data_IF_461258773038
#
_entry.id   IF_461258773038
#
_cell.length_a   1.000
_cell.length_b   1.000
_cell.length_c   1.000
_cell.angle_alpha   90.00
_cell.angle_beta   90.00
_cell.angle_gamma   90.00
#
_symmetry.space_group_name_H-M   'P 1'
#
loop_
_entity.id
_entity.type
_entity.pdbx_description
1 polymer ?
2 non-polymer ?
3 non-polymer ?
4 non-polymer ?
5 water ?
#
# COMPACT_ATOMS: atom_id res chain seq x y z
N UNK A 12 -6.53 -22.81 -11.43
CA UNK A 12 -7.10 -22.69 -10.08
C UNK A 12 -6.06 -22.41 -8.98
N UNK A 13 -6.29 -21.42 -8.13
CA UNK A 13 -5.25 -20.89 -7.24
C UNK A 13 -5.43 -21.26 -5.75
N UNK A 14 -4.41 -21.71 -5.02
CA UNK A 14 -4.59 -22.04 -3.60
C UNK A 14 -4.35 -20.79 -2.75
N UNK A 15 -5.22 -20.54 -1.78
CA UNK A 15 -5.06 -19.52 -0.76
C UNK A 15 -3.70 -19.60 -0.05
N UNK A 16 -3.01 -18.46 -0.03
CA UNK A 16 -1.76 -18.29 0.68
C UNK A 16 -1.85 -18.39 2.19
N UNK A 17 -3.07 -18.26 2.73
CA UNK A 17 -3.22 -18.29 4.18
C UNK A 17 -3.59 -19.70 4.63
N UNK A 18 -4.61 -20.24 3.97
CA UNK A 18 -5.12 -21.53 4.43
C UNK A 18 -5.10 -22.69 3.43
N UNK A 19 -4.65 -22.49 2.19
CA UNK A 19 -4.71 -23.58 1.20
C UNK A 19 -6.06 -23.82 0.55
N UNK A 20 -7.07 -23.08 0.95
CA UNK A 20 -8.38 -23.15 0.33
C UNK A 20 -8.45 -22.69 -1.12
N UNK A 21 -9.60 -22.79 -1.78
CA UNK A 21 -9.70 -22.29 -3.17
C UNK A 21 -10.04 -20.83 -3.39
N UNK A 22 -9.26 -20.16 -4.23
CA UNK A 22 -9.46 -18.73 -4.51
C UNK A 22 -10.31 -18.59 -5.76
N UNK A 23 -11.46 -17.93 -5.65
CA UNK A 23 -12.27 -17.68 -6.82
C UNK A 23 -12.09 -16.24 -7.25
N UNK A 24 -11.71 -16.05 -8.51
CA UNK A 24 -11.52 -14.71 -9.07
C UNK A 24 -12.81 -13.93 -9.20
N UNK A 25 -12.74 -12.61 -8.96
CA UNK A 25 -13.90 -11.80 -9.28
C UNK A 25 -13.48 -10.59 -10.12
N UNK A 26 -12.18 -10.36 -10.33
CA UNK A 26 -11.81 -9.15 -11.11
C UNK A 26 -10.52 -9.43 -11.85
N UNK A 27 -10.48 -9.12 -13.14
CA UNK A 27 -9.32 -9.45 -13.97
C UNK A 27 -8.91 -8.10 -14.57
N UNK A 28 -7.74 -7.61 -14.15
CA UNK A 28 -7.20 -6.33 -14.60
C UNK A 28 -6.25 -6.47 -15.77
N UNK A 29 -6.07 -7.70 -16.26
CA UNK A 29 -5.26 -7.89 -17.47
C UNK A 29 -3.76 -7.91 -17.21
N UNK A 30 -3.00 -7.87 -18.30
CA UNK A 30 -1.56 -7.78 -18.23
C UNK A 30 -1.13 -6.43 -17.67
N UNK A 31 -0.22 -6.46 -16.71
CA UNK A 31 0.29 -5.27 -16.05
C UNK A 31 1.81 -5.38 -16.00
N UNK A 32 2.46 -4.21 -16.08
CA UNK A 32 3.89 -4.12 -15.77
C UNK A 32 4.14 -4.06 -14.27
N UNK A 33 5.41 -4.20 -13.85
CA UNK A 33 5.76 -3.75 -12.51
C UNK A 33 5.38 -2.29 -12.25
N UNK A 34 4.80 -2.04 -11.08
CA UNK A 34 4.21 -0.73 -10.81
C UNK A 34 5.26 0.35 -10.59
N UNK A 35 6.50 -0.04 -10.28
CA UNK A 35 7.46 0.97 -9.88
C UNK A 35 8.72 0.91 -10.72
N UNK A 36 8.58 0.33 -11.90
CA UNK A 36 9.70 0.33 -12.84
C UNK A 36 9.59 1.50 -13.80
N UNK A 37 10.40 2.53 -13.64
CA UNK A 37 10.28 3.73 -14.49
C UNK A 37 11.47 3.74 -15.44
N UNK A 38 11.25 3.59 -16.74
CA UNK A 38 12.40 3.43 -17.65
C UNK A 38 12.83 4.77 -18.21
N UNK A 39 14.09 4.88 -18.61
CA UNK A 39 14.50 6.13 -19.27
C UNK A 39 13.91 6.14 -20.68
N UNK A 40 13.71 7.33 -21.29
CA UNK A 40 13.09 7.36 -22.61
C UNK A 40 13.85 6.54 -23.64
N UNK A 41 15.17 6.51 -23.55
CA UNK A 41 15.98 5.77 -24.53
C UNK A 41 15.91 4.27 -24.34
N UNK A 42 15.46 3.83 -23.17
CA UNK A 42 15.51 2.42 -22.84
C UNK A 42 14.61 1.59 -23.73
N UNK A 43 15.08 0.41 -24.07
CA UNK A 43 14.27 -0.48 -24.88
C UNK A 43 12.92 -0.79 -24.22
N UNK A 44 11.88 -0.83 -25.04
CA UNK A 44 10.56 -1.02 -24.49
C UNK A 44 10.31 -2.51 -24.60
N UNK A 45 10.99 -3.23 -23.72
CA UNK A 45 10.34 -4.41 -23.18
C UNK A 45 10.20 -4.13 -21.69
N UNK A 46 9.30 -4.88 -21.07
CA UNK A 46 9.33 -5.09 -19.62
C UNK A 46 8.53 -6.30 -19.14
N UNK A 47 8.82 -6.75 -17.92
CA UNK A 47 8.15 -7.90 -17.34
C UNK A 47 6.66 -7.55 -17.25
N UNK A 48 5.77 -8.43 -17.71
CA UNK A 48 4.35 -8.22 -17.33
C UNK A 48 3.85 -9.47 -16.63
N UNK A 49 2.70 -9.41 -15.97
CA UNK A 49 2.17 -10.55 -15.23
C UNK A 49 0.66 -10.33 -15.33
N UNK A 50 -0.14 -11.32 -14.99
CA UNK A 50 -1.59 -11.08 -15.06
C UNK A 50 -2.09 -10.62 -13.71
N UNK A 51 -2.69 -9.43 -13.65
CA UNK A 51 -3.16 -8.92 -12.38
C UNK A 51 -4.63 -9.30 -12.27
N UNK A 52 -5.00 -10.18 -11.34
CA UNK A 52 -6.41 -10.48 -11.13
C UNK A 52 -6.59 -10.84 -9.65
N UNK A 53 -7.80 -10.69 -9.12
CA UNK A 53 -7.99 -10.81 -7.69
C UNK A 53 -9.13 -11.76 -7.40
N UNK A 54 -8.95 -12.48 -6.30
CA UNK A 54 -9.97 -13.50 -5.95
C UNK A 54 -10.21 -13.51 -4.46
N UNK A 55 -11.15 -14.35 -4.01
CA UNK A 55 -11.42 -14.54 -2.60
C UNK A 55 -11.32 -16.03 -2.28
N UNK A 56 -10.54 -16.35 -1.25
CA UNK A 56 -10.57 -17.69 -0.70
C UNK A 56 -11.96 -18.11 -0.23
N UNK A 57 -12.35 -19.33 -0.58
CA UNK A 57 -13.61 -19.94 -0.15
C UNK A 57 -13.73 -20.30 1.32
N UNK A 58 -12.60 -20.53 1.97
CA UNK A 58 -12.60 -20.98 3.35
C UNK A 58 -12.45 -19.85 4.36
N UNK A 59 -11.47 -18.99 4.09
CA UNK A 59 -11.06 -18.00 5.08
C UNK A 59 -11.40 -16.56 4.71
N UNK A 60 -11.96 -16.42 3.51
CA UNK A 60 -12.42 -15.13 3.00
C UNK A 60 -11.36 -14.06 2.67
N UNK A 61 -10.12 -14.49 2.70
CA UNK A 61 -8.95 -13.68 2.30
C UNK A 61 -9.02 -13.29 0.83
N UNK A 62 -9.06 -11.99 0.61
CA UNK A 62 -9.00 -11.44 -0.77
C UNK A 62 -7.54 -11.25 -1.15
N UNK A 63 -7.19 -11.76 -2.33
CA UNK A 63 -5.79 -11.85 -2.73
C UNK A 63 -5.62 -11.97 -4.24
N UNK A 64 -4.42 -11.63 -4.72
CA UNK A 64 -4.11 -11.74 -6.13
C UNK A 64 -3.96 -13.20 -6.52
N UNK A 65 -4.13 -13.49 -7.80
CA UNK A 65 -3.92 -14.88 -8.24
C UNK A 65 -2.58 -15.16 -8.92
N UNK A 66 -1.72 -14.16 -9.08
CA UNK A 66 -0.37 -14.43 -9.53
C UNK A 66 0.58 -13.60 -8.65
N UNK A 67 1.61 -14.23 -8.09
CA UNK A 67 2.60 -13.48 -7.32
C UNK A 67 3.75 -13.03 -8.23
N UNK A 68 4.28 -11.84 -8.00
CA UNK A 68 5.52 -11.42 -8.65
C UNK A 68 6.62 -11.79 -7.68
N UNK A 69 7.69 -12.44 -8.14
CA UNK A 69 8.78 -12.75 -7.21
C UNK A 69 9.27 -11.53 -6.43
N UNK A 70 9.41 -11.70 -5.11
CA UNK A 70 9.90 -10.63 -4.25
C UNK A 70 11.12 -9.88 -4.78
N UNK A 71 12.08 -10.60 -5.35
CA UNK A 71 13.29 -9.91 -5.75
C UNK A 71 13.08 -9.03 -6.99
N UNK A 72 11.94 -9.17 -7.67
CA UNK A 72 11.64 -8.28 -8.81
C UNK A 72 11.14 -6.92 -8.37
N UNK A 73 10.61 -6.94 -7.15
CA UNK A 73 9.92 -5.77 -6.59
C UNK A 73 10.75 -5.00 -5.56
N UNK A 74 11.52 -5.74 -4.76
CA UNK A 74 12.25 -5.15 -3.64
C UNK A 74 13.75 -5.42 -3.83
N UNK A 75 14.46 -4.32 -4.08
CA UNK A 75 15.89 -4.40 -4.43
C UNK A 75 16.45 -3.00 -4.40
N UNK A 76 17.63 -2.79 -5.01
CA UNK A 76 18.38 -1.56 -4.72
C UNK A 76 17.78 -0.32 -5.34
N UNK A 77 16.90 -0.49 -6.32
CA UNK A 77 16.32 0.70 -6.93
C UNK A 77 14.87 1.05 -6.64
N UNK A 78 14.38 0.53 -5.54
CA UNK A 78 13.03 0.80 -5.09
C UNK A 78 12.79 2.30 -4.93
N UNK A 79 11.94 2.88 -5.78
CA UNK A 79 11.80 4.32 -5.91
C UNK A 79 10.92 4.98 -4.86
N UNK A 80 10.29 4.25 -3.95
CA UNK A 80 9.33 4.91 -3.04
C UNK A 80 9.98 5.23 -1.71
N UNK A 81 9.98 6.51 -1.33
CA UNK A 81 10.72 6.93 -0.16
C UNK A 81 9.61 7.50 0.74
N UNK A 82 9.22 6.80 1.81
CA UNK A 82 7.98 7.10 2.53
C UNK A 82 8.02 8.54 3.03
N UNK A 83 9.22 9.00 3.35
CA UNK A 83 9.28 10.33 3.96
C UNK A 83 8.93 11.52 3.07
N UNK A 84 8.53 11.28 1.82
CA UNK A 84 8.12 12.33 0.89
C UNK A 84 6.72 12.90 1.12
N UNK A 85 6.02 12.46 2.16
CA UNK A 85 4.69 13.01 2.45
C UNK A 85 4.79 13.51 3.88
N UNK A 86 4.39 14.78 4.03
CA UNK A 86 4.32 15.41 5.34
C UNK A 86 3.23 14.77 6.21
N UNK A 87 2.07 14.49 5.62
CA UNK A 87 1.01 13.81 6.34
C UNK A 87 1.56 12.49 6.90
N UNK A 88 2.25 11.71 6.06
CA UNK A 88 2.67 10.41 6.54
C UNK A 88 3.77 10.59 7.58
N UNK A 89 4.64 11.60 7.42
CA UNK A 89 5.70 11.74 8.43
C UNK A 89 5.03 11.94 9.80
N UNK A 90 4.00 12.77 9.82
CA UNK A 90 3.29 13.05 11.08
C UNK A 90 2.54 11.81 11.59
N UNK A 91 1.95 11.10 10.65
CA UNK A 91 1.22 9.88 10.99
C UNK A 91 2.14 8.91 11.72
N UNK A 92 3.34 8.68 11.20
CA UNK A 92 4.17 7.66 11.85
C UNK A 92 4.82 8.15 13.13
N UNK A 93 5.18 9.43 13.18
CA UNK A 93 5.71 9.99 14.43
C UNK A 93 4.74 9.72 15.58
N UNK A 94 3.45 9.98 15.34
CA UNK A 94 2.42 9.79 16.35
C UNK A 94 2.26 8.33 16.73
N UNK A 95 2.20 7.48 15.71
CA UNK A 95 2.16 6.05 16.00
C UNK A 95 3.35 5.66 16.88
N UNK A 96 4.54 6.10 16.54
CA UNK A 96 5.74 5.80 17.34
C UNK A 96 5.59 6.31 18.78
N UNK A 97 5.11 7.53 18.97
CA UNK A 97 4.91 8.04 20.33
C UNK A 97 3.88 7.23 21.12
N UNK A 98 2.79 6.87 20.42
CA UNK A 98 1.76 6.05 21.03
C UNK A 98 2.36 4.74 21.53
N UNK A 99 3.20 4.07 20.74
CA UNK A 99 3.87 2.86 21.20
C UNK A 99 4.84 3.13 22.36
N UNK A 100 5.62 4.20 22.29
CA UNK A 100 6.55 4.52 23.38
C UNK A 100 5.78 4.69 24.71
N UNK A 101 4.57 5.22 24.60
CA UNK A 101 3.76 5.43 25.80
C UNK A 101 3.02 4.20 26.32
N UNK A 102 2.97 3.11 25.55
CA UNK A 102 2.14 1.98 25.96
C UNK A 102 2.91 0.68 25.94
N UNK A 103 3.33 0.25 24.77
CA UNK A 103 3.90 -1.09 24.71
C UNK A 103 5.39 -1.17 25.05
N UNK A 104 6.06 -0.01 24.94
CA UNK A 104 7.51 0.09 25.06
C UNK A 104 7.95 0.80 26.35
N UNK A 105 7.13 0.72 27.38
CA UNK A 105 7.47 1.19 28.73
C UNK A 105 8.35 0.25 29.54
N UNK A 106 8.58 -0.97 29.05
CA UNK A 106 9.43 -1.87 29.83
C UNK A 106 10.79 -1.33 30.26
N UNK A 107 11.54 -2.09 31.06
CA UNK A 107 12.98 -1.83 30.98
C UNK A 107 13.54 -2.43 29.68
N UNK A 108 14.31 -1.69 28.90
CA UNK A 108 14.94 -2.30 27.73
C UNK A 108 13.86 -2.85 26.79
N UNK A 109 12.91 -2.00 26.38
CA UNK A 109 12.06 -2.65 25.38
C UNK A 109 12.74 -2.84 24.02
N UNK A 110 12.13 -3.62 23.11
CA UNK A 110 12.69 -3.87 21.77
C UNK A 110 11.51 -3.80 20.78
N UNK A 111 11.65 -3.01 19.72
CA UNK A 111 10.66 -2.97 18.65
C UNK A 111 11.35 -3.26 17.33
N UNK A 112 10.74 -4.18 16.57
CA UNK A 112 11.11 -4.53 15.20
C UNK A 112 10.10 -4.02 14.18
N UNK A 113 10.56 -3.30 13.16
CA UNK A 113 9.65 -2.89 12.10
C UNK A 113 10.02 -3.66 10.82
N UNK A 114 8.98 -4.26 10.23
CA UNK A 114 9.04 -4.91 8.92
C UNK A 114 8.70 -3.82 7.89
N UNK A 115 9.65 -3.55 7.02
CA UNK A 115 9.52 -2.60 5.90
C UNK A 115 9.66 -1.16 6.37
N UNK A 116 10.79 -0.93 7.03
CA UNK A 116 10.96 0.38 7.65
C UNK A 116 11.23 1.49 6.62
N UNK A 117 11.52 1.09 5.38
CA UNK A 117 11.82 2.02 4.30
C UNK A 117 12.88 3.05 4.74
N UNK A 118 12.70 4.34 4.50
CA UNK A 118 13.72 5.36 4.79
C UNK A 118 13.76 5.77 6.26
N UNK A 119 13.12 4.97 7.12
CA UNK A 119 13.03 5.18 8.56
C UNK A 119 11.99 6.19 9.03
N UNK A 120 10.95 6.44 8.25
CA UNK A 120 9.80 7.30 8.59
C UNK A 120 9.20 7.07 9.98
N UNK A 121 9.05 5.81 10.38
CA UNK A 121 8.61 5.52 11.75
C UNK A 121 9.77 5.43 12.73
N UNK A 122 10.78 4.64 12.41
CA UNK A 122 11.78 4.30 13.42
C UNK A 122 12.61 5.49 13.89
N UNK A 123 12.64 6.55 13.11
CA UNK A 123 13.38 7.73 13.54
C UNK A 123 12.97 8.19 14.95
N UNK A 124 11.67 8.15 15.26
CA UNK A 124 11.17 8.60 16.56
C UNK A 124 11.59 7.62 17.66
N UNK A 125 11.57 6.33 17.36
CA UNK A 125 12.00 5.30 18.28
C UNK A 125 13.49 5.49 18.63
N UNK A 126 14.31 5.65 17.61
CA UNK A 126 15.75 5.85 17.82
C UNK A 126 15.99 7.09 18.67
N UNK A 127 15.27 8.16 18.35
CA UNK A 127 15.39 9.45 19.04
C UNK A 127 14.95 9.36 20.48
N UNK A 128 14.15 8.34 20.81
CA UNK A 128 13.78 7.96 22.18
C UNK A 128 14.76 7.04 22.89
N UNK A 129 15.81 6.63 22.17
CA UNK A 129 16.84 5.79 22.76
C UNK A 129 16.39 4.37 22.98
N UNK A 130 15.31 3.95 22.30
CA UNK A 130 14.78 2.61 22.48
C UNK A 130 15.42 1.64 21.49
N UNK A 131 15.77 0.44 21.96
CA UNK A 131 16.38 -0.57 21.10
C UNK A 131 15.42 -1.04 20.00
N UNK A 132 15.91 -1.16 18.77
CA UNK A 132 15.02 -1.38 17.63
C UNK A 132 15.83 -2.02 16.50
N UNK A 133 15.09 -2.51 15.51
CA UNK A 133 15.69 -3.08 14.32
C UNK A 133 14.65 -2.95 13.22
N UNK A 134 15.04 -2.27 12.13
CA UNK A 134 14.28 -2.31 10.87
C UNK A 134 14.72 -3.41 9.92
N UNK A 135 13.77 -4.15 9.36
CA UNK A 135 14.05 -5.01 8.21
C UNK A 135 13.66 -4.26 6.95
N UNK A 136 14.61 -4.10 6.05
CA UNK A 136 14.30 -3.35 4.83
C UNK A 136 15.19 -3.98 3.73
N UNK A 137 14.61 -4.88 2.93
CA UNK A 137 15.35 -5.61 1.89
C UNK A 137 15.73 -4.70 0.74
N UNK A 138 15.14 -3.50 0.67
CA UNK A 138 15.45 -2.61 -0.44
C UNK A 138 16.58 -1.68 -0.06
N UNK A 139 17.75 -1.99 -0.61
CA UNK A 139 18.96 -1.47 0.00
C UNK A 139 19.09 0.05 -0.05
N UNK A 140 18.62 0.72 -1.10
CA UNK A 140 18.74 2.17 -1.16
C UNK A 140 17.93 2.94 -0.11
N UNK A 141 16.66 2.59 0.09
CA UNK A 141 15.92 3.10 1.24
C UNK A 141 16.50 2.65 2.58
N UNK A 142 17.00 1.42 2.67
CA UNK A 142 17.63 1.00 3.91
C UNK A 142 18.76 1.99 4.25
N UNK A 143 19.48 2.46 3.24
CA UNK A 143 20.66 3.28 3.50
C UNK A 143 20.23 4.64 4.04
N UNK A 144 19.12 5.16 3.52
CA UNK A 144 18.56 6.44 3.97
C UNK A 144 18.16 6.38 5.45
N UNK A 145 17.61 5.25 5.88
CA UNK A 145 17.33 5.00 7.28
C UNK A 145 18.58 4.91 8.18
N UNK A 146 19.59 4.13 7.79
CA UNK A 146 20.83 4.09 8.57
C UNK A 146 21.45 5.48 8.74
N UNK A 147 21.33 6.33 7.73
CA UNK A 147 21.83 7.70 7.81
C UNK A 147 21.19 8.53 8.94
N UNK A 148 19.99 8.18 9.35
CA UNK A 148 19.33 8.82 10.48
C UNK A 148 19.75 8.16 11.79
N UNK A 149 20.68 7.21 11.74
CA UNK A 149 21.10 6.56 12.97
C UNK A 149 20.34 5.31 13.36
N UNK A 150 19.42 4.91 12.48
CA UNK A 150 18.53 3.79 12.76
C UNK A 150 19.24 2.48 12.45
N UNK A 151 18.98 1.45 13.26
CA UNK A 151 19.55 0.13 13.07
C UNK A 151 18.70 -0.67 12.09
N UNK A 152 19.29 -1.03 10.95
CA UNK A 152 18.52 -1.64 9.88
C UNK A 152 19.22 -2.89 9.36
N UNK A 153 18.49 -3.98 9.10
CA UNK A 153 19.03 -5.15 8.39
C UNK A 153 18.50 -5.19 6.96
N UNK A 154 19.40 -5.28 5.98
CA UNK A 154 18.95 -5.27 4.60
C UNK A 154 18.56 -6.72 4.31
N UNK A 155 17.35 -7.10 4.70
CA UNK A 155 16.95 -8.50 4.54
C UNK A 155 15.44 -8.51 4.49
N UNK A 156 14.88 -9.57 3.91
CA UNK A 156 13.45 -9.78 4.06
C UNK A 156 13.18 -10.33 5.46
N UNK A 157 12.16 -9.82 6.13
CA UNK A 157 11.59 -10.52 7.27
C UNK A 157 10.87 -11.80 6.84
N UNK A 158 11.24 -12.94 7.44
CA UNK A 158 10.59 -14.24 7.25
C UNK A 158 11.02 -15.14 8.41
N UNK A 159 10.56 -16.40 8.43
CA UNK A 159 10.81 -17.32 9.55
C UNK A 159 12.29 -17.29 9.93
N UNK A 160 13.18 -17.39 8.94
CA UNK A 160 14.58 -17.64 9.27
C UNK A 160 15.27 -16.41 9.81
N UNK A 161 14.99 -15.24 9.22
CA UNK A 161 15.70 -14.06 9.67
C UNK A 161 15.08 -13.62 11.00
N UNK A 162 13.80 -13.91 11.20
CA UNK A 162 13.24 -13.71 12.54
C UNK A 162 13.91 -14.60 13.60
N UNK A 163 14.26 -15.84 13.25
CA UNK A 163 14.96 -16.72 14.18
C UNK A 163 16.34 -16.14 14.50
N UNK A 164 17.02 -15.64 13.49
CA UNK A 164 18.33 -15.05 13.68
C UNK A 164 18.18 -13.89 14.67
N UNK A 165 17.15 -13.06 14.48
CA UNK A 165 17.05 -11.88 15.33
C UNK A 165 16.70 -12.26 16.77
N UNK A 166 15.88 -13.28 16.94
CA UNK A 166 15.53 -13.78 18.26
C UNK A 166 16.80 -14.23 18.97
N UNK A 167 17.57 -15.07 18.28
CA UNK A 167 18.82 -15.61 18.78
C UNK A 167 19.79 -14.58 19.35
N UNK A 168 20.02 -13.48 18.65
CA UNK A 168 20.99 -12.46 19.01
C UNK A 168 20.42 -11.26 19.78
N UNK A 169 19.13 -10.97 19.65
CA UNK A 169 18.61 -9.77 20.28
C UNK A 169 17.52 -10.04 21.30
N UNK A 170 17.05 -11.28 21.38
CA UNK A 170 15.98 -11.66 22.30
C UNK A 170 14.63 -11.20 21.78
N UNK A 171 13.57 -11.33 22.61
CA UNK A 171 12.20 -11.18 22.11
C UNK A 171 11.80 -9.73 21.82
N UNK A 172 10.85 -9.52 20.92
CA UNK A 172 10.39 -8.18 20.66
C UNK A 172 9.04 -7.95 21.33
N UNK A 173 8.96 -6.83 22.05
CA UNK A 173 7.70 -6.35 22.58
C UNK A 173 6.69 -5.93 21.53
N UNK A 174 7.18 -5.28 20.47
CA UNK A 174 6.31 -4.88 19.36
C UNK A 174 6.97 -5.32 18.05
N UNK A 175 6.22 -6.00 17.19
CA UNK A 175 6.59 -6.07 15.76
C UNK A 175 5.54 -5.27 14.98
N UNK A 176 6.00 -4.34 14.13
CA UNK A 176 5.09 -3.41 13.47
C UNK A 176 5.37 -3.49 11.96
N UNK A 177 4.31 -3.40 11.17
CA UNK A 177 4.46 -3.33 9.70
C UNK A 177 3.37 -2.44 9.13
N UNK A 178 3.79 -1.46 8.34
CA UNK A 178 2.85 -0.54 7.71
C UNK A 178 2.99 -0.65 6.19
N UNK A 179 1.89 -0.90 5.49
CA UNK A 179 1.98 -0.94 4.02
C UNK A 179 3.02 -1.96 3.56
N UNK A 180 3.07 -3.04 4.34
CA UNK A 180 4.13 -4.01 4.12
C UNK A 180 3.59 -5.43 4.14
N UNK A 181 2.81 -5.79 5.16
CA UNK A 181 2.30 -7.15 5.22
C UNK A 181 1.44 -7.46 3.98
N UNK A 182 0.64 -6.51 3.48
CA UNK A 182 -0.17 -6.81 2.32
C UNK A 182 0.72 -7.03 1.09
N UNK A 183 2.03 -6.76 1.15
CA UNK A 183 2.94 -6.85 -0.01
C UNK A 183 3.55 -8.27 -0.05
N UNK A 184 3.21 -9.03 0.98
CA UNK A 184 3.94 -10.29 1.26
C UNK A 184 3.08 -11.56 1.12
N UNK A 185 3.17 -12.30 0.00
CA UNK A 185 2.40 -13.53 -0.20
C UNK A 185 2.72 -14.61 0.81
N UNK A 186 3.98 -14.64 1.26
CA UNK A 186 4.44 -15.60 2.26
C UNK A 186 4.13 -15.27 3.71
N UNK A 187 2.88 -14.89 3.93
CA UNK A 187 2.40 -14.38 5.20
C UNK A 187 2.50 -15.48 6.25
N UNK A 188 2.47 -16.74 5.81
CA UNK A 188 2.65 -17.81 6.79
C UNK A 188 4.07 -17.83 7.37
N UNK A 189 5.08 -17.66 6.53
CA UNK A 189 6.45 -17.59 7.06
C UNK A 189 6.68 -16.36 7.93
N UNK A 190 6.13 -15.23 7.50
CA UNK A 190 6.07 -14.05 8.37
C UNK A 190 5.50 -14.34 9.78
N UNK A 191 4.34 -14.96 9.82
CA UNK A 191 3.66 -15.27 11.07
C UNK A 191 4.47 -16.28 11.88
N UNK A 192 5.17 -17.20 11.20
CA UNK A 192 6.05 -18.10 11.93
C UNK A 192 7.18 -17.32 12.55
N UNK A 193 7.70 -16.34 11.82
CA UNK A 193 8.74 -15.45 12.32
C UNK A 193 8.18 -14.64 13.48
N UNK A 194 6.96 -14.12 13.40
CA UNK A 194 6.42 -13.34 14.53
C UNK A 194 6.35 -14.25 15.76
N UNK A 195 5.93 -15.49 15.52
CA UNK A 195 5.80 -16.47 16.61
C UNK A 195 7.16 -16.71 17.24
N UNK A 196 8.20 -16.82 16.43
CA UNK A 196 9.52 -17.06 17.02
C UNK A 196 10.04 -15.81 17.73
N UNK A 197 9.64 -14.61 17.31
CA UNK A 197 10.35 -13.42 17.79
C UNK A 197 9.65 -12.63 18.89
N UNK A 198 8.33 -12.72 18.90
CA UNK A 198 7.54 -11.76 19.68
C UNK A 198 7.51 -12.26 21.14
N UNK A 199 7.60 -11.31 22.06
CA UNK A 199 7.45 -11.55 23.50
C UNK A 199 6.14 -12.30 23.72
N UNK A 200 6.11 -13.14 24.77
CA UNK A 200 4.87 -13.85 25.05
C UNK A 200 3.71 -12.86 25.25
N UNK A 201 3.98 -11.70 25.85
CA UNK A 201 2.99 -10.62 26.01
C UNK A 201 3.13 -9.47 25.01
N UNK A 202 3.67 -9.78 23.84
CA UNK A 202 3.85 -8.70 22.86
C UNK A 202 2.68 -8.57 21.89
N UNK A 203 2.85 -7.67 20.93
CA UNK A 203 1.82 -7.44 19.92
C UNK A 203 2.46 -7.33 18.54
N UNK A 204 1.77 -7.88 17.55
CA UNK A 204 2.13 -7.69 16.14
C UNK A 204 1.06 -6.76 15.59
N UNK A 205 1.50 -5.59 15.11
CA UNK A 205 0.53 -4.56 14.72
C UNK A 205 0.84 -4.23 13.26
N UNK A 206 -0.18 -4.23 12.42
CA UNK A 206 0.13 -3.88 11.03
C UNK A 206 -1.04 -3.07 10.48
N UNK A 207 -0.72 -2.19 9.55
CA UNK A 207 -1.77 -1.42 8.94
C UNK A 207 -1.58 -1.46 7.41
N UNK A 208 -2.69 -1.62 6.69
CA UNK A 208 -2.68 -1.79 5.23
C UNK A 208 -4.01 -1.32 4.67
N UNK A 209 -4.04 -1.11 3.34
CA UNK A 209 -5.28 -0.70 2.71
C UNK A 209 -6.44 -1.66 2.99
N UNK A 210 -7.57 -1.05 3.34
CA UNK A 210 -8.73 -1.77 3.86
C UNK A 210 -9.72 -2.20 2.79
N UNK A 211 -10.13 -3.46 2.75
CA UNK A 211 -10.99 -3.95 1.68
C UNK A 211 -12.30 -3.13 1.74
N UNK A 212 -12.76 -2.78 2.95
CA UNK A 212 -14.00 -1.99 3.06
C UNK A 212 -13.94 -0.68 2.32
N UNK A 213 -12.85 0.05 2.52
CA UNK A 213 -12.67 1.27 1.75
C UNK A 213 -12.53 1.03 0.26
N UNK A 214 -11.77 0.01 -0.15
CA UNK A 214 -11.64 -0.18 -1.60
C UNK A 214 -13.01 -0.40 -2.28
N UNK A 215 -13.88 -1.17 -1.63
CA UNK A 215 -15.17 -1.58 -2.18
C UNK A 215 -16.05 -0.32 -2.15
N UNK A 216 -16.00 0.45 -1.08
CA UNK A 216 -16.90 1.62 -0.96
C UNK A 216 -16.53 2.72 -1.95
N UNK A 217 -15.23 2.85 -2.23
CA UNK A 217 -14.79 3.94 -3.10
C UNK A 217 -14.49 3.43 -4.50
N UNK A 218 -14.68 2.15 -4.80
CA UNK A 218 -14.26 1.51 -6.07
C UNK A 218 -12.82 1.94 -6.42
N UNK A 219 -11.95 1.94 -5.42
CA UNK A 219 -10.57 2.39 -5.68
C UNK A 219 -9.72 1.20 -6.16
N UNK A 220 -10.01 0.77 -7.38
CA UNK A 220 -9.34 -0.39 -7.98
C UNK A 220 -7.83 -0.14 -8.16
N UNK A 221 -7.40 1.11 -8.19
CA UNK A 221 -5.95 1.40 -8.33
C UNK A 221 -5.13 1.02 -7.08
N UNK A 222 -5.85 0.59 -6.03
CA UNK A 222 -5.22 -0.03 -4.88
C UNK A 222 -4.85 -1.48 -5.22
N UNK A 223 -5.15 -1.96 -6.42
CA UNK A 223 -4.83 -3.36 -6.76
C UNK A 223 -3.65 -3.27 -7.75
N UNK A 224 -2.47 -3.79 -7.38
CA UNK A 224 -1.34 -3.74 -8.30
C UNK A 224 -0.33 -4.72 -7.69
N UNK A 225 0.87 -4.84 -8.26
CA UNK A 225 1.72 -6.00 -7.99
C UNK A 225 2.08 -6.13 -6.51
N UNK A 226 2.34 -5.00 -5.86
CA UNK A 226 2.78 -5.02 -4.46
C UNK A 226 1.67 -5.08 -3.40
N UNK A 227 0.43 -5.02 -3.88
CA UNK A 227 -0.71 -5.28 -3.00
C UNK A 227 -1.25 -6.70 -3.18
N UNK A 228 -0.53 -7.68 -2.65
CA UNK A 228 -1.04 -9.07 -2.73
C UNK A 228 -2.37 -9.38 -2.02
N UNK A 229 -2.53 -8.83 -0.82
CA UNK A 229 -3.72 -9.04 0.02
C UNK A 229 -4.47 -7.72 0.17
N UNK A 230 -5.80 -7.76 0.09
CA UNK A 230 -6.65 -6.67 0.50
C UNK A 230 -7.33 -7.11 1.80
N UNK A 231 -6.70 -6.87 2.93
CA UNK A 231 -7.16 -7.42 4.21
C UNK A 231 -8.51 -6.82 4.66
N UNK A 232 -9.27 -7.61 5.40
CA UNK A 232 -10.44 -7.08 6.11
C UNK A 232 -10.28 -7.65 7.54
N UNK A 233 -11.15 -7.16 8.41
CA UNK A 233 -11.15 -7.69 9.79
C UNK A 233 -11.53 -9.18 9.75
N UNK A 234 -12.49 -9.53 8.91
CA UNK A 234 -12.96 -10.91 8.86
C UNK A 234 -11.80 -11.82 8.46
N UNK A 235 -11.06 -11.45 7.43
CA UNK A 235 -10.00 -12.36 6.97
C UNK A 235 -8.78 -12.30 7.88
N UNK A 236 -8.50 -11.13 8.48
CA UNK A 236 -7.35 -11.06 9.38
C UNK A 236 -7.65 -11.88 10.67
N UNK A 237 -8.88 -11.76 11.16
CA UNK A 237 -9.23 -12.56 12.36
C UNK A 237 -9.01 -14.06 12.12
N UNK A 238 -9.45 -14.55 10.96
CA UNK A 238 -9.28 -15.94 10.53
C UNK A 238 -7.82 -16.33 10.42
N UNK A 239 -7.01 -15.50 9.77
CA UNK A 239 -5.56 -15.76 9.65
C UNK A 239 -4.79 -15.80 10.97
N UNK A 240 -5.14 -14.89 11.87
CA UNK A 240 -4.52 -14.85 13.20
C UNK A 240 -4.85 -16.16 13.93
N UNK A 241 -6.13 -16.47 13.96
CA UNK A 241 -6.69 -17.63 14.71
C UNK A 241 -5.95 -18.87 14.25
N UNK A 242 -5.73 -18.94 12.94
CA UNK A 242 -5.19 -20.14 12.31
C UNK A 242 -3.73 -20.34 12.66
N UNK A 243 -3.05 -19.29 13.11
CA UNK A 243 -1.63 -19.29 13.45
C UNK A 243 -1.36 -19.18 14.93
N UNK A 244 -2.41 -19.36 15.73
CA UNK A 244 -2.25 -19.16 17.16
C UNK A 244 -2.32 -17.77 17.73
N UNK A 245 -2.61 -16.76 16.92
CA UNK A 245 -2.74 -15.39 17.40
C UNK A 245 -4.21 -15.00 17.48
N UNK A 246 -4.49 -13.78 17.89
CA UNK A 246 -5.88 -13.34 18.00
C UNK A 246 -6.00 -11.87 17.64
N UNK A 247 -7.05 -11.48 16.90
CA UNK A 247 -7.17 -10.07 16.62
C UNK A 247 -7.78 -9.38 17.85
N UNK A 248 -6.97 -8.51 18.47
CA UNK A 248 -7.38 -7.87 19.72
C UNK A 248 -7.73 -6.39 19.60
N UNK A 249 -7.38 -5.74 18.50
CA UNK A 249 -7.88 -4.39 18.30
C UNK A 249 -7.86 -4.07 16.80
N UNK A 250 -8.71 -3.11 16.42
CA UNK A 250 -8.75 -2.56 15.08
C UNK A 250 -8.90 -1.05 15.18
N UNK A 251 -8.30 -0.34 14.23
CA UNK A 251 -8.49 1.09 14.17
C UNK A 251 -8.50 1.48 12.68
N UNK A 252 -9.54 2.21 12.28
CA UNK A 252 -9.54 2.70 10.90
C UNK A 252 -8.69 3.95 10.76
N UNK A 253 -8.02 4.08 9.62
CA UNK A 253 -7.11 5.19 9.41
C UNK A 253 -7.46 5.78 8.06
N UNK A 254 -7.35 7.11 7.90
CA UNK A 254 -7.75 7.69 6.61
C UNK A 254 -6.63 7.72 5.55
N UNK A 255 -5.40 7.48 6.00
CA UNK A 255 -4.28 7.54 5.09
C UNK A 255 -4.38 6.48 4.00
N UNK A 256 -3.76 6.78 2.86
CA UNK A 256 -3.68 5.86 1.73
C UNK A 256 -5.02 5.41 1.22
N UNK A 257 -5.99 6.31 1.34
CA UNK A 257 -7.29 6.00 0.80
C UNK A 257 -8.18 5.19 1.71
N UNK A 258 -7.70 4.90 2.91
CA UNK A 258 -8.50 4.14 3.87
C UNK A 258 -7.79 2.85 4.25
N UNK A 259 -7.41 2.75 5.52
CA UNK A 259 -6.69 1.59 6.04
C UNK A 259 -7.31 1.10 7.35
N UNK A 260 -6.93 -0.11 7.75
CA UNK A 260 -7.17 -0.62 9.12
C UNK A 260 -5.82 -0.95 9.70
N UNK A 261 -5.62 -0.53 10.94
CA UNK A 261 -4.53 -1.02 11.77
C UNK A 261 -5.07 -2.14 12.64
N UNK A 262 -4.43 -3.30 12.45
CA UNK A 262 -4.83 -4.53 13.11
C UNK A 262 -3.84 -4.82 14.23
N UNK A 263 -4.33 -5.17 15.41
CA UNK A 263 -3.42 -5.55 16.50
C UNK A 263 -3.55 -7.04 16.84
N UNK A 264 -2.51 -7.85 16.68
CA UNK A 264 -2.59 -9.28 16.96
C UNK A 264 -1.81 -9.56 18.25
N UNK A 265 -2.40 -10.35 19.13
CA UNK A 265 -1.67 -10.87 20.29
C UNK A 265 -1.78 -12.40 20.29
N UNK A 266 -0.94 -13.07 21.08
CA UNK A 266 -1.10 -14.51 21.07
C UNK A 266 -2.43 -14.87 21.73
N UNK A 267 -3.00 -16.00 21.33
CA UNK A 267 -4.40 -16.37 21.58
C UNK A 267 -4.69 -16.32 23.08
N UNK A 268 -5.81 -15.70 23.45
CA UNK A 268 -6.11 -15.35 24.85
C UNK A 268 -5.17 -14.60 25.79
N UNK A 269 -4.08 -14.06 25.27
CA UNK A 269 -3.20 -13.22 26.07
C UNK A 269 -3.82 -11.88 26.43
N UNK A 270 -4.77 -11.40 25.61
CA UNK A 270 -5.39 -10.13 25.95
C UNK A 270 -6.86 -10.19 25.54
N UNK A 271 -7.64 -9.26 26.07
CA UNK A 271 -9.05 -9.32 25.71
C UNK A 271 -9.34 -8.42 24.52
N UNK A 272 -10.03 -8.93 23.50
CA UNK A 272 -10.19 -8.07 22.33
C UNK A 272 -11.02 -6.85 22.64
N UNK A 273 -10.67 -5.71 22.04
CA UNK A 273 -11.48 -4.52 22.24
C UNK A 273 -12.85 -4.69 21.60
N UNK A 274 -13.78 -3.85 22.06
CA UNK A 274 -15.14 -3.87 21.53
C UNK A 274 -15.08 -3.54 20.04
N UNK A 275 -14.06 -2.77 19.68
CA UNK A 275 -13.94 -2.35 18.28
C UNK A 275 -13.81 -3.56 17.35
N UNK A 276 -13.19 -4.67 17.77
CA UNK A 276 -13.03 -5.83 16.89
C UNK A 276 -14.40 -6.42 16.57
N UNK A 277 -15.23 -6.79 17.56
CA UNK A 277 -16.55 -7.32 17.26
C UNK A 277 -17.38 -6.34 16.42
N UNK A 278 -17.25 -5.05 16.70
CA UNK A 278 -18.09 -4.06 16.05
C UNK A 278 -17.76 -3.99 14.56
N UNK A 279 -16.47 -3.98 14.25
CA UNK A 279 -16.10 -4.02 12.83
C UNK A 279 -16.45 -5.34 12.15
N UNK A 280 -16.23 -6.49 12.81
CA UNK A 280 -16.63 -7.78 12.24
C UNK A 280 -18.13 -7.78 11.90
N UNK A 281 -18.90 -7.19 12.81
CA UNK A 281 -20.35 -7.17 12.61
C UNK A 281 -20.77 -6.25 11.46
N UNK A 282 -20.05 -5.16 11.25
CA UNK A 282 -20.35 -4.19 10.19
C UNK A 282 -20.11 -4.86 8.82
N UNK A 283 -18.99 -5.55 8.74
CA UNK A 283 -18.60 -6.29 7.54
C UNK A 283 -19.58 -7.43 7.22
N UNK A 284 -20.10 -8.15 8.21
CA UNK A 284 -21.03 -9.26 7.99
C UNK A 284 -22.35 -8.64 7.53
N UNK A 285 -22.72 -7.57 8.22
CA UNK A 285 -23.96 -6.86 7.93
C UNK A 285 -23.94 -6.31 6.51
N UNK A 286 -22.83 -5.63 6.16
CA UNK A 286 -22.65 -5.09 4.83
C UNK A 286 -22.26 -6.07 3.72
N UNK A 287 -22.16 -7.34 4.08
CA UNK A 287 -21.70 -8.45 3.23
C UNK A 287 -20.48 -8.06 2.39
N UNK A 288 -19.57 -7.34 3.05
CA UNK A 288 -18.32 -6.91 2.43
C UNK A 288 -17.64 -8.02 1.63
N UNK A 289 -17.50 -9.20 2.20
CA UNK A 289 -16.67 -10.20 1.51
C UNK A 289 -17.47 -11.29 0.77
N UNK A 290 -18.78 -11.10 0.63
CA UNK A 290 -19.62 -12.00 -0.17
C UNK A 290 -19.18 -11.85 -1.62
N UNK A 291 -19.09 -12.98 -2.33
CA UNK A 291 -18.70 -12.90 -3.75
C UNK A 291 -19.56 -11.94 -4.56
N UNK A 292 -20.86 -11.87 -4.28
CA UNK A 292 -21.69 -10.92 -5.01
C UNK A 292 -21.35 -9.44 -4.83
N UNK A 293 -20.95 -9.05 -3.62
CA UNK A 293 -20.51 -7.70 -3.34
C UNK A 293 -19.21 -7.43 -4.14
N UNK A 294 -18.31 -8.41 -4.08
CA UNK A 294 -17.01 -8.18 -4.72
C UNK A 294 -17.16 -8.13 -6.24
N UNK A 295 -18.11 -8.89 -6.77
CA UNK A 295 -18.44 -8.84 -8.20
C UNK A 295 -19.11 -7.55 -8.59
N UNK A 296 -20.02 -7.05 -7.75
CA UNK A 296 -20.55 -5.71 -7.98
C UNK A 296 -19.43 -4.65 -8.03
N UNK A 297 -18.49 -4.77 -7.12
CA UNK A 297 -17.32 -3.87 -7.12
C UNK A 297 -16.65 -3.96 -8.49
N UNK A 298 -16.39 -5.18 -8.95
CA UNK A 298 -15.76 -5.39 -10.26
C UNK A 298 -16.51 -4.77 -11.42
N UNK A 299 -17.83 -4.91 -11.43
CA UNK A 299 -18.68 -4.14 -12.34
C UNK A 299 -18.54 -2.64 -12.24
N UNK A 300 -18.41 -2.09 -11.04
CA UNK A 300 -18.17 -0.65 -10.96
C UNK A 300 -16.79 -0.21 -11.44
N UNK A 301 -15.83 -1.13 -11.31
CA UNK A 301 -14.48 -0.91 -11.83
C UNK A 301 -14.52 -0.67 -13.33
N UNK A 302 -15.24 -1.56 -14.02
CA UNK A 302 -15.38 -1.41 -15.47
C UNK A 302 -16.12 -0.12 -15.80
N UNK A 303 -17.16 0.20 -15.05
CA UNK A 303 -17.82 1.48 -15.31
C UNK A 303 -16.92 2.72 -15.22
N UNK A 304 -16.06 2.75 -14.21
CA UNK A 304 -15.14 3.86 -14.02
C UNK A 304 -14.16 3.89 -15.17
N UNK A 305 -13.61 2.75 -15.57
CA UNK A 305 -12.73 2.70 -16.74
C UNK A 305 -13.43 3.34 -17.94
N UNK A 306 -14.68 2.91 -18.15
CA UNK A 306 -15.36 3.35 -19.37
C UNK A 306 -15.65 4.85 -19.30
N UNK A 307 -16.08 5.29 -18.13
CA UNK A 307 -16.32 6.75 -17.99
C UNK A 307 -15.05 7.61 -18.02
N UNK A 308 -13.96 7.06 -17.51
CA UNK A 308 -12.74 7.86 -17.47
C UNK A 308 -12.19 7.98 -18.88
N UNK A 309 -12.14 6.87 -19.61
CA UNK A 309 -11.69 7.02 -21.00
C UNK A 309 -12.60 7.87 -21.89
N UNK A 310 -13.90 7.74 -21.70
CA UNK A 310 -14.78 8.60 -22.47
C UNK A 310 -14.44 10.04 -22.17
N UNK A 311 -14.26 10.40 -20.89
CA UNK A 311 -13.91 11.79 -20.57
C UNK A 311 -12.61 12.25 -21.22
N UNK A 312 -11.57 11.42 -21.09
CA UNK A 312 -10.29 11.87 -21.58
C UNK A 312 -10.31 12.03 -23.12
N UNK A 313 -11.07 11.20 -23.84
CA UNK A 313 -11.13 11.33 -25.29
C UNK A 313 -11.99 12.52 -25.69
N UNK A 314 -13.06 12.76 -24.95
CA UNK A 314 -13.79 14.02 -25.10
C UNK A 314 -12.97 15.29 -24.88
N UNK A 315 -12.19 15.34 -23.81
CA UNK A 315 -11.22 16.42 -23.60
C UNK A 315 -10.29 16.67 -24.77
N UNK A 316 -9.69 15.59 -25.29
CA UNK A 316 -8.78 15.76 -26.43
C UNK A 316 -9.53 16.31 -27.64
N UNK A 317 -10.71 15.78 -27.89
CA UNK A 317 -11.49 16.27 -29.03
C UNK A 317 -11.90 17.73 -28.83
N UNK A 318 -12.07 18.20 -27.60
CA UNK A 318 -12.40 19.61 -27.45
C UNK A 318 -11.16 20.50 -27.30
N UNK A 319 -9.97 19.99 -27.57
CA UNK A 319 -8.76 20.80 -27.56
C UNK A 319 -8.23 21.20 -26.19
N UNK A 320 -8.57 20.42 -25.16
CA UNK A 320 -8.21 20.70 -23.78
C UNK A 320 -7.01 19.84 -23.40
N UNK A 321 -6.01 20.47 -22.80
CA UNK A 321 -4.79 19.74 -22.39
C UNK A 321 -5.00 19.02 -21.07
N UNK A 322 -4.41 17.83 -20.91
CA UNK A 322 -4.57 17.01 -19.73
C UNK A 322 -3.19 16.49 -19.35
N UNK A 323 -2.84 16.60 -18.07
CA UNK A 323 -1.63 15.95 -17.55
C UNK A 323 -2.05 15.10 -16.36
N UNK A 324 -1.09 14.34 -15.84
CA UNK A 324 -1.43 13.66 -14.57
C UNK A 324 -0.63 14.26 -13.42
N UNK A 325 -1.08 13.99 -12.20
CA UNK A 325 -0.37 14.52 -11.04
C UNK A 325 -0.15 13.41 -10.02
N UNK A 326 1.12 13.06 -9.83
CA UNK A 326 1.50 11.94 -8.99
C UNK A 326 1.79 10.70 -9.82
N UNK A 327 3.06 10.32 -9.89
CA UNK A 327 3.39 9.08 -10.60
C UNK A 327 3.32 7.93 -9.60
N UNK A 328 2.13 7.69 -9.04
CA UNK A 328 1.92 6.66 -8.02
C UNK A 328 2.15 5.26 -8.60
N UNK A 329 2.52 4.29 -7.76
CA UNK A 329 2.45 2.88 -8.14
C UNK A 329 1.03 2.53 -8.60
N UNK A 330 0.03 3.04 -7.89
CA UNK A 330 -1.36 2.81 -8.20
C UNK A 330 -1.71 3.18 -9.64
N UNK A 331 -1.15 4.28 -10.12
CA UNK A 331 -1.48 4.75 -11.45
C UNK A 331 -1.09 3.71 -12.51
N UNK A 332 -0.12 2.84 -12.25
CA UNK A 332 0.11 1.82 -13.28
C UNK A 332 -1.13 1.00 -13.64
N UNK A 333 -1.93 0.65 -12.64
CA UNK A 333 -3.11 -0.13 -12.87
C UNK A 333 -4.13 0.65 -13.70
N UNK A 334 -4.33 1.90 -13.32
CA UNK A 334 -5.20 2.76 -14.13
C UNK A 334 -4.81 2.90 -15.60
N UNK A 335 -3.54 3.23 -15.84
CA UNK A 335 -3.14 3.60 -17.22
C UNK A 335 -3.15 2.33 -18.06
N UNK A 336 -2.74 1.19 -17.47
CA UNK A 336 -2.64 -0.02 -18.28
C UNK A 336 -4.01 -0.66 -18.43
N UNK A 337 -4.83 -0.64 -17.37
CA UNK A 337 -6.13 -1.24 -17.56
C UNK A 337 -7.00 -0.42 -18.48
N UNK A 338 -6.86 0.91 -18.39
CA UNK A 338 -7.75 1.81 -19.09
C UNK A 338 -7.23 2.13 -20.49
N UNK A 339 -5.96 1.83 -20.75
CA UNK A 339 -5.40 2.18 -22.06
C UNK A 339 -5.06 3.65 -22.22
N UNK A 340 -4.55 4.26 -21.16
CA UNK A 340 -4.27 5.69 -21.12
C UNK A 340 -2.77 5.91 -21.34
N UNK A 341 -2.40 6.54 -22.46
CA UNK A 341 -0.99 6.92 -22.51
C UNK A 341 -0.78 8.38 -22.87
N UNK A 342 0.41 8.72 -23.40
CA UNK A 342 0.80 10.10 -23.70
C UNK A 342 -0.11 10.84 -24.69
N UNK A 343 -0.84 10.14 -25.56
CA UNK A 343 -1.74 10.81 -26.48
C UNK A 343 -2.95 11.37 -25.74
N UNK A 344 -3.26 10.84 -24.56
CA UNK A 344 -4.36 11.39 -23.74
C UNK A 344 -3.98 12.18 -22.49
N UNK A 345 -2.86 11.78 -21.90
CA UNK A 345 -2.37 12.48 -20.71
C UNK A 345 -0.90 12.75 -20.99
N UNK A 346 -0.52 14.01 -21.19
CA UNK A 346 0.79 14.23 -21.81
C UNK A 346 2.08 13.98 -21.01
N UNK A 347 2.02 14.27 -19.71
CA UNK A 347 3.10 14.19 -18.74
C UNK A 347 2.43 13.85 -17.42
N UNK A 348 3.24 13.28 -16.54
CA UNK A 348 2.85 13.17 -15.12
C UNK A 348 3.84 13.88 -14.21
N UNK A 349 3.31 14.73 -13.34
CA UNK A 349 4.15 15.53 -12.44
C UNK A 349 4.39 14.84 -11.11
N UNK A 350 5.65 14.80 -10.71
CA UNK A 350 5.95 14.01 -9.51
C UNK A 350 7.19 14.52 -8.78
N UNK A 351 7.18 14.41 -7.45
CA UNK A 351 8.24 14.95 -6.60
C UNK A 351 9.44 14.03 -6.43
N UNK A 352 9.42 12.84 -7.03
CA UNK A 352 10.40 11.81 -6.69
C UNK A 352 11.53 11.91 -7.70
N UNK A 353 12.76 12.24 -7.28
CA UNK A 353 13.83 12.41 -8.25
C UNK A 353 14.07 11.16 -9.11
N UNK A 354 14.04 9.99 -8.50
CA UNK A 354 14.28 8.70 -9.17
C UNK A 354 13.16 8.36 -10.17
N UNK A 355 12.01 9.03 -10.14
CA UNK A 355 11.00 8.84 -11.18
C UNK A 355 10.98 9.93 -12.26
N UNK A 356 11.61 11.06 -11.98
CA UNK A 356 11.67 12.14 -12.96
C UNK A 356 12.59 11.81 -14.15
N UNK A 357 12.32 12.42 -15.30
CA UNK A 357 13.02 12.15 -16.56
C UNK A 357 12.94 10.68 -16.96
N UNK A 358 11.82 10.05 -16.63
CA UNK A 358 11.58 8.65 -16.94
C UNK A 358 10.18 8.54 -17.54
N UNK A 359 9.80 7.35 -18.01
CA UNK A 359 8.47 7.06 -18.52
C UNK A 359 7.73 6.16 -17.52
N UNK A 360 6.43 6.35 -17.38
CA UNK A 360 5.64 5.51 -16.45
C UNK A 360 5.57 4.10 -17.01
N UNK A 361 5.42 3.07 -16.14
CA UNK A 361 5.50 1.71 -16.66
C UNK A 361 4.25 1.34 -17.46
N UNK A 362 4.51 0.58 -18.51
CA UNK A 362 3.48 0.10 -19.40
C UNK A 362 2.98 1.18 -20.35
N UNK A 363 2.51 2.30 -19.78
CA UNK A 363 1.87 3.33 -20.59
C UNK A 363 2.90 4.30 -21.14
N UNK A 364 4.09 4.38 -20.56
CA UNK A 364 5.17 5.23 -21.02
C UNK A 364 4.87 6.73 -21.09
N UNK A 365 4.12 7.27 -20.13
CA UNK A 365 3.89 8.73 -20.10
C UNK A 365 5.13 9.34 -19.46
N UNK A 366 5.72 10.40 -20.04
CA UNK A 366 6.84 11.09 -19.41
C UNK A 366 6.55 11.66 -18.02
N UNK A 367 7.47 11.44 -17.08
CA UNK A 367 7.31 12.01 -15.76
C UNK A 367 8.24 13.22 -15.68
N UNK A 368 7.74 14.31 -15.12
CA UNK A 368 8.48 15.56 -14.96
C UNK A 368 8.40 16.02 -13.49
N UNK A 369 9.37 16.83 -13.03
CA UNK A 369 9.39 17.30 -11.65
C UNK A 369 8.11 18.11 -11.42
N UNK A 370 7.53 18.02 -10.22
CA UNK A 370 6.37 18.84 -9.85
C UNK A 370 6.58 20.34 -9.93
N UNK A 371 7.84 20.72 -9.76
CA UNK A 371 8.25 22.11 -9.87
C UNK A 371 7.97 22.56 -11.31
N UNK A 372 7.83 21.65 -12.25
CA UNK A 372 7.44 22.00 -13.62
C UNK A 372 5.96 22.20 -13.92
N UNK A 373 5.12 21.88 -12.94
CA UNK A 373 3.69 22.11 -13.02
C UNK A 373 3.54 23.54 -12.55
N UNK A 374 3.38 24.47 -13.49
CA UNK A 374 3.44 25.90 -13.18
C UNK A 374 2.83 26.66 -14.35
N UNK A 375 2.58 27.95 -14.17
CA UNK A 375 2.11 28.79 -15.25
C UNK A 375 3.02 28.77 -16.49
N UNK A 376 2.46 28.55 -17.70
CA UNK A 376 1.07 28.30 -18.09
C UNK A 376 0.63 26.87 -17.78
N UNK A 377 -0.47 26.79 -17.04
CA UNK A 377 -0.95 25.49 -16.57
C UNK A 377 -1.73 24.76 -17.66
N UNK A 378 -1.84 23.43 -17.56
CA UNK A 378 -2.75 22.75 -18.47
C UNK A 378 -4.18 22.99 -18.03
N UNK A 379 -5.13 22.61 -18.87
CA UNK A 379 -6.54 22.75 -18.54
C UNK A 379 -6.93 21.78 -17.44
N UNK A 380 -6.40 20.55 -17.46
CA UNK A 380 -6.80 19.54 -16.49
C UNK A 380 -5.61 18.77 -15.94
N UNK A 381 -5.77 18.35 -14.68
CA UNK A 381 -4.78 17.47 -14.09
C UNK A 381 -5.52 16.27 -13.51
N UNK A 382 -5.23 15.09 -14.05
CA UNK A 382 -5.76 13.82 -13.58
C UNK A 382 -5.01 13.43 -12.30
N UNK A 383 -5.75 13.33 -11.20
CA UNK A 383 -5.07 13.27 -9.91
C UNK A 383 -4.87 11.82 -9.53
N UNK A 384 -3.70 11.27 -9.82
CA UNK A 384 -3.46 9.87 -9.49
C UNK A 384 -3.12 9.80 -7.99
N UNK A 385 -2.49 10.85 -7.46
CA UNK A 385 -2.19 10.91 -6.03
C UNK A 385 -3.43 11.36 -5.23
N UNK A 386 -4.56 10.71 -5.47
CA UNK A 386 -5.84 11.24 -4.95
C UNK A 386 -5.89 11.01 -3.42
N UNK A 387 -5.13 10.05 -2.92
CA UNK A 387 -5.00 9.86 -1.47
C UNK A 387 -4.26 10.98 -0.74
N UNK A 388 -3.55 11.78 -1.52
CA UNK A 388 -2.81 12.95 -1.05
C UNK A 388 -3.50 14.23 -1.47
N UNK A 389 -4.79 14.19 -1.78
CA UNK A 389 -5.41 15.38 -2.34
C UNK A 389 -5.21 16.65 -1.52
N UNK A 390 -5.51 16.58 -0.23
CA UNK A 390 -5.44 17.78 0.60
C UNK A 390 -4.00 18.30 0.59
N UNK A 391 -3.02 17.42 0.79
CA UNK A 391 -1.61 17.84 0.87
C UNK A 391 -1.14 18.47 -0.44
N UNK A 392 -1.48 17.83 -1.55
CA UNK A 392 -1.16 18.34 -2.89
C UNK A 392 -1.93 19.59 -3.25
N UNK A 393 -3.25 19.61 -3.05
CA UNK A 393 -3.97 20.78 -3.55
C UNK A 393 -3.61 22.04 -2.78
N UNK A 394 -3.15 21.89 -1.54
CA UNK A 394 -2.76 23.02 -0.70
C UNK A 394 -1.51 23.66 -1.31
N UNK A 395 -0.70 22.88 -2.03
CA UNK A 395 0.54 23.40 -2.61
C UNK A 395 0.24 23.90 -4.02
N UNK A 396 -0.95 23.59 -4.54
CA UNK A 396 -1.23 23.89 -5.93
C UNK A 396 -2.47 24.77 -6.02
N UNK A 397 -2.65 25.70 -5.09
CA UNK A 397 -3.69 26.72 -5.25
C UNK A 397 -3.64 27.57 -6.51
N UNK A 398 -2.44 27.98 -6.92
CA UNK A 398 -2.28 28.83 -8.10
C UNK A 398 -2.89 28.12 -9.32
N UNK A 399 -2.61 26.83 -9.51
CA UNK A 399 -3.21 26.07 -10.61
C UNK A 399 -4.73 26.25 -10.65
N UNK A 400 -5.39 25.96 -9.53
CA UNK A 400 -6.84 26.05 -9.56
C UNK A 400 -7.37 27.48 -9.67
N UNK A 401 -6.62 28.42 -9.07
CA UNK A 401 -6.96 29.84 -9.19
C UNK A 401 -6.86 30.26 -10.65
N UNK A 402 -5.90 29.69 -11.36
CA UNK A 402 -5.77 30.12 -12.75
C UNK A 402 -6.85 29.55 -13.65
N UNK A 403 -7.69 28.66 -13.10
CA UNK A 403 -8.76 27.96 -13.79
C UNK A 403 -8.47 26.50 -14.12
N UNK A 404 -7.31 25.95 -13.77
CA UNK A 404 -7.11 24.52 -14.00
C UNK A 404 -7.95 23.68 -13.06
N UNK A 405 -8.36 22.50 -13.52
CA UNK A 405 -9.33 21.69 -12.76
C UNK A 405 -8.71 20.33 -12.59
N UNK A 406 -9.09 19.68 -11.49
CA UNK A 406 -8.64 18.33 -11.25
C UNK A 406 -9.64 17.31 -11.80
N UNK A 407 -9.13 16.20 -12.31
CA UNK A 407 -9.98 15.10 -12.74
C UNK A 407 -9.70 13.99 -11.73
N UNK A 408 -10.73 13.54 -11.02
CA UNK A 408 -10.56 12.43 -10.09
C UNK A 408 -11.39 11.26 -10.64
N UNK A 409 -10.95 10.06 -10.30
CA UNK A 409 -11.73 8.87 -10.65
C UNK A 409 -12.13 8.06 -9.42
N UNK A 410 -11.92 8.60 -8.21
CA UNK A 410 -12.30 7.91 -6.96
C UNK A 410 -13.15 8.94 -6.22
N UNK A 411 -14.36 8.56 -5.79
CA UNK A 411 -15.07 7.30 -5.91
C UNK A 411 -15.79 7.11 -7.26
N UNK A 412 -15.78 8.16 -8.10
CA UNK A 412 -16.46 8.19 -9.39
C UNK A 412 -15.64 9.17 -10.21
N UNK A 413 -15.78 9.10 -11.53
CA UNK A 413 -15.15 10.12 -12.40
C UNK A 413 -15.81 11.47 -12.18
N UNK A 414 -15.04 12.49 -11.85
CA UNK A 414 -15.65 13.84 -11.70
C UNK A 414 -14.53 14.88 -11.78
N UNK A 415 -14.95 16.12 -12.02
CA UNK A 415 -14.02 17.24 -12.20
C UNK A 415 -14.31 18.31 -11.16
N UNK A 416 -13.27 18.83 -10.54
CA UNK A 416 -13.48 19.90 -9.56
C UNK A 416 -12.32 20.86 -9.42
X LIG B 1 -7.89 -19.08 2.78
X LIG C 1 6.49 1.21 6.02
X LIG C 1 6.70 2.17 4.90
X LIG C 1 7.09 1.48 3.60
X LIG C 1 5.96 0.79 2.83
X LIG C 1 6.56 0.16 1.29
X LIG C 1 5.45 2.98 4.71
X LIG C 1 4.44 2.59 5.30
X LIG C 1 5.37 3.93 3.94
X LIG C 1 6.79 -1.58 1.57
X LIG C 1 8.21 -1.77 2.07
X LIG C 1 8.37 -3.14 2.49
X LIG C 1 9.37 -1.52 1.09
X LIG C 1 10.39 -0.62 1.58
X LIG C 1 9.92 -2.92 0.88
X LIG C 1 11.29 -3.01 0.45
X LIG C 1 9.69 -3.59 2.22
X LIG C 1 9.59 -5.08 2.20
X LIG C 1 9.15 -5.91 1.24
X LIG C 1 9.13 -7.20 1.68
X LIG C 1 9.62 -7.21 2.95
X LIG C 1 9.89 -8.19 4.03
X LIG C 1 9.69 -9.51 3.80
X LIG C 1 10.41 -7.74 5.21
X LIG C 1 10.58 -6.43 5.42
X LIG C 1 10.35 -5.44 4.52
X LIG C 1 9.90 -5.79 3.28
X LIG D 1 1.47 7.36 -2.78
X LIG D 1 3.38 3.26 -2.85
X LIG D 1 2.11 3.49 -3.50
X LIG D 1 3.89 1.85 -3.15
X LIG D 1 1.87 4.86 -4.26
X LIG D 1 3.92 1.00 -1.89
X LIG D 1 3.92 -0.38 -2.40
X LIG D 1 2.74 1.30 -0.98
X LIG D 1 2.06 0.39 -0.50
X LIG D 1 2.33 2.71 -0.71
X LIG D 1 3.23 3.52 -1.46
X LIG D 1 2.61 3.20 0.71
X LIG D 1 4.03 11.86 -5.49
X LIG D 1 3.67 13.07 -4.74
X LIG D 1 2.09 7.75 -1.46
X LIG D 1 5.15 11.13 -4.77
X LIG D 1 3.88 14.27 -5.29
X LIG D 1 4.28 14.39 -6.47
X LIG D 1 0.01 7.60 -3.05
X LIG D 1 4.91 9.65 -5.06
X LIG D 1 5.51 9.35 -6.34
X LIG D 1 3.54 15.39 -4.61
X LIG D 1 5.24 1.23 -1.18
X LIG D 1 0.48 4.78 -4.87
X LIG D 1 3.41 9.60 -5.34
X LIG D 1 2.97 10.93 -5.49
X LIG D 1 3.10 15.34 -3.34
X LIG D 1 2.81 16.37 -2.67
X LIG D 1 3.00 5.24 -5.18
X LIG D 1 2.44 9.43 -4.18
X LIG D 1 2.34 8.06 -3.92
X LIG D 1 2.87 14.02 -2.73
X LIG D 1 2.37 13.91 -1.31
X LIG D 1 3.22 12.90 -3.47
X LIG D 1 2.06 5.92 -3.06
#
# INVERSE_FOLDING_TARGET
GHMSHLADVSPPTACRVCGGGVQEFLDLGRQPLSDRFRKPDELDDEFTYRLAVGRCDSCEMVQLTEEVPRDLMFHEVYPYHSSGSSVMREHFAMLARDFLATELTGPDPFIVEIGCNDGIMLRTIQEAGVRHLGFEPSSGVAAKAREKGIRVRTDFFEKATADDVRRTEGPANVIYAANTLCHIPYVQSVLEGVDALLAPDGVFVFEDPYLGDIVAKTSFDQIYDQHFFLFSATSVQGMAQRCGFELVDVQRLPVHGGEVRYTLARQGSRTPSAAVAQLLAAEREQELSDMATLRAFAGNVVKIRDELTALLHRLRAEGRSVVGYGATAKSATVTNFCGIGPDLVHSVYDTTPDKQNRLTPGAHIPVRPASAFSDPYPDYALLFAWNHAEEIMAKEQEFHQAGGRWILYVPEVHIR
ZN ZN
SAH N CA CB CG SD C O OXT C5' C4' O4' C3' O3' C2' O2' C1' N9 C8 N7 C5 C6 N6 N1 C2 N3 C4
JHZ P C1 O1 C2 P2 C3 N3 C4 O4 C5 O5 C6 C1X N11 O1P C2X C21 O21 O2P C3X O3X N31 C3M O3P C4X O4X C41 O41 O4P C5X O5X C51 C5A C61 OPP
#
